data_IF_825156966420
#
_entry.id   IF_825156966420
#
_cell.length_a   1.000
_cell.length_b   1.000
_cell.length_c   1.000
_cell.angle_alpha   90.00
_cell.angle_beta   90.00
_cell.angle_gamma   90.00
#
_symmetry.space_group_name_H-M   'P 1'
#
loop_
_entity.id
_entity.type
_entity.pdbx_description
1 polymer ?
#
# COMPACT_ATOMS: atom_id res chain seq x y z
N UNK A 1 -26.72 14.07 -11.70
CA UNK A 1 -25.25 14.08 -11.85
C UNK A 1 -24.14 13.00 -13.10
N UNK A 2 -23.97 12.17 -12.05
CA UNK A 2 -23.47 11.10 -12.52
C UNK A 2 -23.49 10.13 -14.47
N UNK A 3 -25.46 10.23 -14.27
CA UNK A 3 -25.99 9.97 -15.84
C UNK A 3 -25.77 10.69 -16.61
N UNK A 4 -25.51 12.31 -15.70
CA UNK A 4 -25.19 13.77 -17.04
C UNK A 4 -24.18 13.36 -17.79
N UNK A 5 -23.14 13.58 -16.68
CA UNK A 5 -21.53 13.20 -16.84
C UNK A 5 -21.07 11.93 -17.89
N UNK A 6 -22.22 11.20 -17.91
CA UNK A 6 -21.67 9.60 -18.51
C UNK A 6 -22.27 10.05 -20.26
N UNK A 7 -23.57 10.55 -20.05
CA UNK A 7 -24.04 10.35 -21.51
C UNK A 7 -23.27 11.52 -22.77
N UNK A 8 -22.88 12.87 -21.40
CA UNK A 8 -22.24 13.39 -22.08
C UNK A 8 -20.47 13.19 -22.73
N UNK A 9 -19.86 12.52 -22.57
CA UNK A 9 -19.28 11.83 -22.12
C UNK A 9 -19.13 10.53 -23.94
N UNK A 10 -20.26 9.71 -23.81
CA UNK A 10 -20.60 8.49 -24.96
C UNK A 10 -21.13 9.60 -25.77
N UNK A 11 -21.94 10.97 -25.97
CA UNK A 11 -21.98 11.89 -27.35
C UNK A 11 -20.37 12.18 -27.68
N UNK A 12 -19.48 12.58 -26.97
CA UNK A 12 -18.22 13.18 -27.09
C UNK A 12 -17.25 12.40 -28.23
N UNK A 13 -17.54 11.31 -27.27
CA UNK A 13 -16.80 9.70 -27.86
C UNK A 13 -17.74 9.45 -29.26
N UNK A 14 -19.24 9.43 -29.62
CA UNK A 14 -19.57 9.25 -30.97
C UNK A 14 -19.10 10.65 -31.54
N UNK A 15 -19.09 11.81 -31.71
CA UNK A 15 -18.22 12.73 -32.01
C UNK A 15 -17.15 13.08 -32.92
N UNK A 16 -15.82 12.84 -32.11
CA UNK A 16 -15.01 12.58 -32.13
C UNK A 16 -14.85 11.18 -33.33
N UNK A 17 -15.65 9.84 -33.03
CA UNK A 17 -15.31 8.87 -34.12
C UNK A 17 -15.91 9.23 -35.48
N UNK A 18 -16.59 9.80 -35.42
CA UNK A 18 -17.47 10.20 -36.82
C UNK A 18 -16.17 11.44 -37.16
N UNK A 19 -16.26 12.36 -36.58
CA UNK A 19 -14.91 12.94 -37.00
C UNK A 19 -13.63 12.39 -37.88
N UNK A 20 -13.11 11.47 -37.22
CA UNK A 20 -12.13 10.51 -37.07
C UNK A 20 -11.95 10.14 -38.70
N UNK A 21 -13.43 9.36 -38.84
CA UNK A 21 -13.69 8.87 -40.43
C UNK A 21 -13.00 9.99 -41.58
N UNK A 22 -13.31 10.86 -41.15
CA UNK A 22 -12.72 12.19 -42.32
C UNK A 22 -11.61 12.70 -42.31
N UNK A 23 -10.54 11.90 -41.20
CA UNK A 23 -9.31 12.49 -41.11
C UNK A 23 -8.10 11.25 -41.15
N UNK A 24 -8.11 10.71 -42.96
CA UNK A 24 -7.15 9.72 -42.85
C UNK A 24 -7.13 8.49 -43.54
N UNK A 25 -6.32 7.53 -43.55
CA UNK A 25 -6.22 6.01 -44.64
C UNK A 25 -6.56 5.62 -43.71
N UNK A 26 -8.30 4.89 -44.05
CA UNK A 26 -8.56 3.39 -43.03
C UNK A 26 -7.52 2.24 -43.62
N UNK A 27 -6.74 1.72 -42.97
CA UNK A 27 -5.87 0.36 -43.16
C UNK A 27 -7.16 -0.42 -41.93
N UNK A 28 -6.99 -1.43 -43.09
CA UNK A 28 -7.73 -2.37 -41.82
C UNK A 28 -6.81 -3.32 -40.98
N UNK A 29 -5.77 -3.48 -41.31
CA UNK A 29 -4.30 -3.58 -40.52
C UNK A 29 -4.41 -3.17 -39.05
N UNK A 30 -4.58 -2.09 -38.30
CA UNK A 30 -4.35 -1.08 -37.44
C UNK A 30 -5.76 -1.74 -36.51
N UNK A 31 -7.17 -1.73 -37.49
CA UNK A 31 -8.05 -2.02 -36.69
C UNK A 31 -8.31 -3.62 -36.07
N UNK A 32 -7.52 -4.47 -36.73
CA UNK A 32 -6.98 -6.07 -36.30
C UNK A 32 -6.26 -5.76 -35.41
N UNK A 33 -5.25 -5.09 -35.36
CA UNK A 33 -4.02 -4.90 -34.33
C UNK A 33 -5.27 -4.40 -33.16
N UNK A 34 -5.65 -3.33 -32.86
CA UNK A 34 -6.26 -2.68 -31.64
C UNK A 34 -7.50 -4.09 -31.25
N UNK A 35 -7.85 -4.43 -32.09
CA UNK A 35 -8.97 -5.95 -31.82
C UNK A 35 -8.45 -6.82 -31.09
N UNK A 36 -7.24 -7.46 -31.76
CA UNK A 36 -6.27 -8.60 -31.26
C UNK A 36 -5.72 -7.76 -29.72
N UNK A 37 -5.15 -6.57 -29.64
CA UNK A 37 -5.20 -5.55 -28.01
C UNK A 37 -6.06 -6.04 -27.23
N UNK A 38 -7.17 -5.71 -27.45
CA UNK A 38 -8.19 -5.35 -26.50
C UNK A 38 -8.89 -6.71 -26.43
N UNK A 39 -8.87 -8.15 -27.37
CA UNK A 39 -8.86 -9.24 -26.74
C UNK A 39 -8.16 -10.03 -25.52
N UNK A 40 -6.62 -9.77 -25.66
CA UNK A 40 -5.61 -9.69 -25.27
C UNK A 40 -5.76 -9.57 -23.68
N UNK A 41 -6.04 -7.76 -23.72
CA UNK A 41 -6.15 -7.36 -22.14
C UNK A 41 -7.53 -7.90 -21.71
N UNK A 42 -8.66 -8.03 -22.01
CA UNK A 42 -10.02 -8.67 -21.54
C UNK A 42 -9.40 -10.29 -21.34
N UNK A 43 -8.45 -11.39 -21.95
CA UNK A 43 -8.49 -12.55 -21.22
C UNK A 43 -7.46 -12.19 -20.12
N UNK A 44 -6.47 -11.63 -20.06
CA UNK A 44 -5.88 -11.46 -19.14
C UNK A 44 -6.73 -10.72 -18.18
N UNK A 45 -7.40 -9.98 -18.00
CA UNK A 45 -8.20 -9.70 -17.18
C UNK A 45 -9.11 -10.94 -16.54
N UNK A 46 -9.60 -11.29 -17.56
CA UNK A 46 -10.07 -12.61 -16.62
C UNK A 46 -9.21 -14.01 -15.97
N UNK A 47 -8.25 -14.25 -16.63
CA UNK A 47 -7.50 -14.72 -15.56
C UNK A 47 -6.88 -14.37 -13.85
N UNK A 48 -6.38 -12.76 -14.06
CA UNK A 48 -6.37 -12.18 -13.02
C UNK A 48 -7.05 -12.39 -12.32
N UNK A 49 -8.65 -12.27 -12.36
CA UNK A 49 -9.65 -12.31 -11.69
C UNK A 49 -9.68 -13.88 -10.89
N UNK A 50 -9.64 -15.36 -11.74
CA UNK A 50 -8.83 -16.69 -11.15
C UNK A 50 -8.18 -16.31 -10.33
N UNK A 51 -7.18 -16.23 -10.46
CA UNK A 51 -5.92 -16.14 -9.39
C UNK A 51 -6.83 -15.06 -8.29
N UNK A 52 -7.28 -14.20 -8.29
CA UNK A 52 -7.96 -13.83 -7.30
C UNK A 52 -8.98 -14.08 -6.12
N UNK A 53 -9.41 -15.01 -7.12
CA UNK A 53 -10.29 -15.96 -6.41
C UNK A 53 -9.42 -16.92 -5.68
N UNK A 54 -8.56 -17.34 -6.37
CA UNK A 54 -7.65 -18.82 -5.57
C UNK A 54 -6.79 -18.10 -4.27
N UNK A 55 -6.63 -16.50 -4.38
CA UNK A 55 -5.48 -16.36 -3.39
C UNK A 55 -6.42 -15.96 -2.35
N UNK A 56 -7.51 -15.23 -2.70
CA UNK A 56 -8.80 -15.36 -1.10
C UNK A 56 -9.20 -16.27 -0.93
N UNK A 57 -9.21 -17.41 -1.41
CA UNK A 57 -9.71 -19.31 -1.01
C UNK A 57 -8.47 -19.47 0.02
N UNK A 58 -7.48 -19.09 -0.75
CA UNK A 58 -5.81 -20.04 0.42
C UNK A 58 -5.83 -18.68 1.43
N UNK A 59 -5.90 -17.17 1.55
CA UNK A 59 -5.53 -16.48 2.52
C UNK A 59 -6.75 -16.81 3.36
N UNK A 60 -7.69 -17.02 3.20
CA UNK A 60 -9.15 -17.90 4.20
C UNK A 60 -8.67 -18.57 5.61
N UNK A 61 -7.82 -19.76 4.86
CA UNK A 61 -7.26 -20.81 5.29
C UNK A 61 -5.95 -20.55 6.44
N UNK A 62 -5.44 -19.05 6.13
CA UNK A 62 -4.27 -18.69 6.75
C UNK A 62 -4.30 -17.41 7.74
N UNK A 63 -4.48 -18.22 9.31
CA UNK A 63 -4.80 -16.99 10.19
C UNK A 63 -4.17 -15.92 10.45
N UNK A 64 -2.99 -15.76 10.15
CA UNK A 64 -1.83 -14.23 9.78
C UNK A 64 -2.90 -13.03 8.93
N UNK A 65 -2.95 -13.53 8.37
CA UNK A 65 -3.72 -12.83 7.20
C UNK A 65 -4.85 -12.22 7.70
N UNK A 66 -5.90 -12.77 8.98
CA UNK A 66 -6.89 -11.86 9.12
C UNK A 66 -6.25 -10.97 10.68
N UNK A 67 -5.20 -11.79 10.84
CA UNK A 67 -4.55 -10.63 12.11
C UNK A 67 -3.78 -9.33 11.29
N UNK A 68 -3.14 -8.94 9.94
CA UNK A 68 -2.96 -8.13 9.26
C UNK A 68 -4.51 -6.92 8.69
N UNK A 69 -5.19 -7.83 8.35
CA UNK A 69 -6.62 -7.62 7.94
C UNK A 69 -7.38 -6.66 9.31
N UNK A 70 -6.79 -7.08 10.57
CA UNK A 70 -7.26 -6.27 11.82
C UNK A 70 -6.73 -4.86 11.81
N UNK A 71 -5.36 -4.72 10.97
CA UNK A 71 -4.87 -3.06 10.93
C UNK A 71 -5.31 -2.19 10.30
N UNK A 72 -6.30 -0.94 10.73
CA UNK A 72 -6.67 0.11 9.57
C UNK A 72 -6.27 0.56 8.74
N UNK A 73 -6.42 0.09 7.51
CA UNK A 73 -5.83 0.21 5.86
C UNK A 73 -5.05 -0.73 4.99
N UNK A 74 -4.96 -1.87 6.25
CA UNK A 74 -4.74 -2.81 5.35
C UNK A 74 -6.36 -3.63 5.57
N UNK A 75 -6.54 -4.16 4.09
CA UNK A 75 -7.72 -5.53 3.33
C UNK A 75 -7.75 -6.25 2.89
N UNK A 76 -8.55 -6.83 2.16
CA UNK A 76 -8.35 -8.50 2.03
C UNK A 76 -7.32 -8.81 0.63
N UNK A 77 -7.29 -7.60 -0.40
CA UNK A 77 -5.90 -7.77 -1.03
C UNK A 77 -4.43 -7.42 -0.77
N UNK A 78 -4.56 -6.44 0.14
CA UNK A 78 -2.64 -5.82 1.09
C UNK A 78 -2.30 -7.19 1.75
N UNK A 79 -3.30 -8.09 2.81
CA UNK A 79 -2.70 -8.34 3.93
C UNK A 79 -2.07 -9.62 3.14
N UNK A 80 -2.95 -10.38 2.16
CA UNK A 80 -1.84 -12.10 1.72
C UNK A 80 -0.98 -11.50 1.00
N UNK A 81 -0.67 -10.14 0.07
CA UNK A 81 0.69 -9.81 -0.68
C UNK A 81 1.41 -9.02 -0.13
N UNK A 82 1.25 -8.59 1.62
CA UNK A 82 2.39 -8.33 2.81
C UNK A 82 2.68 -9.60 3.10
N UNK A 83 1.97 -10.60 3.47
CA UNK A 83 2.61 -11.59 4.10
C UNK A 83 2.90 -12.46 3.23
N UNK A 84 2.94 -12.84 1.84
CA UNK A 84 3.56 -13.07 1.02
C UNK A 84 4.77 -12.69 0.45
N UNK A 85 5.00 -11.29 0.89
CA UNK A 85 6.45 -10.99 0.28
C UNK A 85 7.25 -11.30 1.75
N UNK A 86 6.16 -10.66 2.97
CA UNK A 86 7.62 -11.01 4.31
C UNK A 86 7.66 -12.34 4.06
N UNK A 87 6.76 -13.29 3.84
CA UNK A 87 7.35 -14.83 4.32
C UNK A 87 6.86 -15.41 5.97
N UNK A 88 7.81 -16.14 5.81
CA UNK A 88 8.40 -16.24 7.33
C UNK A 88 8.68 -14.99 8.03
N UNK A 89 8.25 -14.65 9.18
CA UNK A 89 8.47 -13.62 10.39
C UNK A 89 9.55 -13.82 11.27
N UNK A 90 9.63 -15.33 11.48
CA UNK A 90 10.96 -15.29 12.42
C UNK A 90 12.07 -15.09 11.75
N UNK A 91 12.15 -15.19 10.46
CA UNK A 91 13.21 -14.95 9.94
C UNK A 91 14.09 -13.49 10.91
N UNK A 92 12.94 -12.53 11.15
CA UNK A 92 13.17 -10.97 11.52
C UNK A 92 13.09 -11.28 13.32
N UNK A 93 14.39 -11.33 13.84
CA UNK A 93 14.33 -11.18 15.08
C UNK A 93 13.54 -9.69 15.89
N UNK A 94 13.90 -9.07 15.14
CA UNK A 94 13.38 -7.11 15.03
C UNK A 94 12.93 -6.66 13.94
N UNK A 95 12.02 -5.68 14.24
CA UNK A 95 11.43 -5.05 13.21
C UNK A 95 12.41 -4.52 12.88
N UNK A 96 13.41 -3.88 13.21
CA UNK A 96 14.80 -3.13 12.43
C UNK A 96 14.65 -3.74 11.01
N UNK A 97 15.24 -4.96 11.28
CA UNK A 97 15.55 -5.99 10.28
C UNK A 97 14.53 -6.15 8.87
N UNK A 98 13.45 -6.27 8.93
CA UNK A 98 11.81 -6.29 8.56
C UNK A 98 12.14 -4.55 7.53
N UNK A 99 12.32 -3.76 8.21
CA UNK A 99 12.85 -2.55 7.92
C UNK A 99 13.64 -1.96 6.49
N UNK A 100 14.65 -3.14 7.16
CA UNK A 100 16.20 -2.89 6.42
C UNK A 100 15.80 -4.28 5.15
N UNK A 101 14.81 -5.19 5.21
CA UNK A 101 14.83 -5.95 3.96
C UNK A 101 13.66 -5.92 3.50
N UNK A 102 12.67 -4.65 3.89
CA UNK A 102 11.92 -4.09 2.70
C UNK A 102 12.30 -2.95 1.98
N UNK A 103 13.68 -2.35 2.29
CA UNK A 103 14.33 -1.79 1.41
C UNK A 103 13.75 -0.22 1.68
N UNK A 104 12.86 -0.05 2.61
CA UNK A 104 11.91 1.46 2.70
C UNK A 104 12.78 2.37 3.70
N UNK A 105 13.87 1.75 4.40
CA UNK A 105 14.70 2.63 4.66
C UNK A 105 15.48 3.70 4.18
N UNK A 106 15.82 4.72 4.54
CA UNK A 106 17.21 5.64 4.51
C UNK A 106 18.21 4.98 4.23
N UNK A 107 18.78 5.54 2.88
CA UNK A 107 20.55 5.10 2.51
C UNK A 107 21.27 6.14 3.27
N UNK A 108 22.44 5.27 3.40
CA UNK A 108 23.65 5.51 4.12
C UNK A 108 24.20 6.42 2.86
N UNK A 109 24.94 7.66 2.94
CA UNK A 109 25.49 8.30 1.63
C UNK A 109 26.54 8.80 2.38
N UNK A 110 28.14 8.29 2.88
CA UNK A 110 29.41 9.27 3.69
C UNK A 110 30.61 8.29 2.52
N UNK A 111 31.22 9.24 2.72
CA UNK A 111 32.57 9.00 2.28
C UNK A 111 33.62 9.67 3.21
N UNK A 112 34.25 9.04 3.74
CA UNK A 112 35.67 10.02 4.87
C UNK A 112 35.08 10.81 5.86
N UNK A 113 35.21 12.21 5.27
CA UNK A 113 34.49 13.86 5.51
C UNK A 113 33.00 14.03 5.19
N UNK A 114 32.77 13.53 4.32
CA UNK A 114 31.46 13.87 3.37
C UNK A 114 30.43 12.81 4.10
N UNK A 115 29.53 13.54 5.04
CA UNK A 115 28.12 12.86 5.24
C UNK A 115 26.78 13.97 4.48
N UNK A 116 26.23 12.58 3.54
CA UNK A 116 25.36 13.43 2.79
C UNK A 116 23.79 13.88 3.00
N UNK A 117 23.23 14.67 3.10
CA UNK A 117 22.22 15.67 3.54
C UNK A 117 20.64 14.91 2.99
N UNK A 118 20.67 14.55 1.55
CA UNK A 118 19.94 13.96 0.57
C UNK A 118 19.91 12.36 0.45
N UNK A 119 19.74 11.79 1.03
CA UNK A 119 19.86 10.37 1.24
C UNK A 119 18.15 9.68 0.30
N UNK A 120 18.32 8.93 -0.61
CA UNK A 120 17.15 8.25 -0.75
C UNK A 120 16.37 6.94 -0.21
N UNK A 121 15.45 6.00 -0.71
CA UNK A 121 15.16 4.99 0.29
C UNK A 121 16.36 3.76 -0.53
N UNK A 122 16.37 3.17 0.25
CA UNK A 122 17.84 1.90 -0.20
C UNK A 122 17.03 1.03 -1.22
N UNK A 123 16.43 0.82 -1.67
CA UNK A 123 15.15 0.25 -2.63
C UNK A 123 16.10 -1.60 -2.60
N UNK A 124 16.64 -1.67 -1.41
CA UNK A 124 17.27 -3.31 -1.74
C UNK A 124 16.48 -4.60 -1.46
N UNK A 125 14.91 -4.07 -1.02
CA UNK A 125 13.96 -5.35 -0.76
C UNK A 125 13.16 -5.59 -1.91
N UNK A 126 12.09 -5.78 -1.93
CA UNK A 126 10.95 -6.48 -2.49
C UNK A 126 10.07 -5.12 -2.86
N UNK A 127 9.83 -4.90 -4.52
CA UNK A 127 9.11 -3.64 -4.92
C UNK A 127 7.97 -3.74 -4.95
N UNK A 128 7.38 -5.17 -4.77
CA UNK A 128 6.07 -5.50 -4.42
C UNK A 128 5.70 -5.28 -3.18
N UNK A 129 6.29 -5.21 -2.40
CA UNK A 129 6.41 -5.26 -0.73
C UNK A 129 6.66 -3.56 -0.32
N UNK A 130 7.20 -2.47 -1.56
CA UNK A 130 7.27 -1.75 -0.74
C UNK A 130 6.35 -0.97 -2.02
N UNK A 131 5.67 -1.36 -2.35
CA UNK A 131 4.31 -0.95 -3.34
C UNK A 131 2.99 -1.41 -2.48
N UNK A 132 2.54 -2.70 -1.38
CA UNK A 132 2.31 -2.78 -0.85
C UNK A 132 2.05 -2.06 0.42
N UNK A 133 3.24 -1.59 0.79
CA UNK A 133 3.18 -0.59 2.02
C UNK A 133 2.44 0.51 1.70
N UNK A 134 3.43 0.88 0.40
CA UNK A 134 2.83 2.75 0.30
C UNK A 134 1.37 2.67 -0.02
N UNK A 135 0.38 1.63 -0.83
CA UNK A 135 -0.98 1.77 -1.11
C UNK A 135 -1.27 1.58 0.72
N UNK A 136 -1.03 0.82 1.67
CA UNK A 136 -1.26 0.23 2.86
C UNK A 136 -1.37 1.87 3.66
N UNK A 137 0.27 2.80 3.69
CA UNK A 137 0.21 4.17 3.81
C UNK A 137 -0.48 5.24 3.60
N UNK A 138 -1.08 5.17 2.28
CA UNK A 138 -2.18 6.25 1.45
C UNK A 138 -3.51 6.18 1.92
N UNK A 139 -3.70 4.34 2.31
CA UNK A 139 -4.67 4.03 2.62
C UNK A 139 -5.48 4.65 4.07
N UNK A 140 -3.98 4.37 5.05
CA UNK A 140 -4.48 5.12 6.40
C UNK A 140 -4.38 5.87 6.66
N UNK A 141 -3.84 6.89 6.37
CA UNK A 141 -3.73 7.97 6.11
C UNK A 141 -5.18 8.86 5.36
N UNK A 142 -5.89 8.19 4.96
CA UNK A 142 -7.41 8.73 3.86
C UNK A 142 -8.49 8.60 5.21
N UNK A 143 -9.36 10.02 4.60
CA UNK A 143 -10.54 10.69 5.39
C UNK A 143 -11.53 9.58 4.64
N UNK A 144 -12.54 8.84 5.70
CA UNK A 144 -13.68 8.28 4.88
C UNK A 144 -14.27 9.59 4.24
N UNK A 145 -15.62 8.92 3.19
CA UNK A 145 -16.72 9.87 3.25
C UNK A 145 -17.29 10.40 3.81
N UNK A 146 -17.36 9.92 4.94
CA UNK A 146 -18.04 10.99 6.58
C UNK A 146 -17.07 11.38 7.06
N UNK A 147 -15.73 11.88 6.56
CA UNK A 147 -15.04 12.73 7.53
C UNK A 147 -14.13 11.94 8.38
N UNK A 148 -14.57 11.10 8.95
CA UNK A 148 -13.96 9.41 10.18
C UNK A 148 -12.42 9.71 9.39
N UNK A 149 -11.54 9.31 10.07
CA UNK A 149 -10.17 8.98 9.91
C UNK A 149 -10.05 7.03 9.32
N UNK A 150 -9.76 6.69 8.57
CA UNK A 150 -9.45 5.47 9.20
C UNK A 150 -8.92 4.76 10.09
N UNK A 151 -7.95 5.40 10.78
CA UNK A 151 -7.00 5.40 11.59
C UNK A 151 -6.89 6.58 11.74
N UNK A 152 -7.08 6.84 13.51
CA UNK A 152 -6.57 8.17 13.99
C UNK A 152 -5.44 8.56 14.14
N UNK A 153 -4.36 7.59 14.62
CA UNK A 153 -3.43 7.39 15.26
C UNK A 153 -2.22 7.49 14.46
N UNK A 154 -2.47 6.83 13.03
CA UNK A 154 -1.53 7.40 11.97
C UNK A 154 -1.65 8.26 11.14
N UNK A 155 -2.98 8.76 11.04
CA UNK A 155 -3.34 10.24 10.50
C UNK A 155 -2.62 11.36 11.21
N UNK A 156 -2.79 11.50 12.55
CA UNK A 156 -2.35 12.29 13.22
C UNK A 156 -1.13 12.37 13.27
N UNK A 157 0.25 11.12 13.52
CA UNK A 157 1.48 11.10 12.96
C UNK A 157 1.80 11.12 12.10
N UNK A 158 1.19 11.19 10.57
CA UNK A 158 1.02 11.98 8.90
C UNK A 158 0.85 13.47 9.13
N UNK A 159 0.14 14.04 9.98
CA UNK A 159 -0.08 15.44 9.71
C UNK A 159 1.15 15.97 10.60
N UNK A 160 1.48 15.38 11.90
CA UNK A 160 2.56 16.25 12.65
C UNK A 160 3.99 15.95 11.57
N UNK A 161 4.03 14.68 10.85
CA UNK A 161 5.49 15.02 9.77
C UNK A 161 5.05 15.47 9.05
N UNK A 162 3.94 15.66 8.28
CA UNK A 162 4.01 17.23 7.18
C UNK A 162 5.06 18.68 7.64
N UNK A 163 4.30 18.98 9.10
CA UNK A 163 4.94 20.06 9.22
C UNK A 163 6.53 20.15 9.35
N UNK A 164 6.95 19.35 9.28
CA UNK A 164 8.25 18.61 9.16
C UNK A 164 9.43 17.93 8.18
N UNK A 165 8.61 17.65 6.91
CA UNK A 165 8.46 16.90 6.25
C UNK A 165 7.68 16.88 4.68
N UNK A 166 8.55 16.66 3.84
CA UNK A 166 7.66 16.98 2.23
C UNK A 166 6.61 15.93 2.57
N UNK A 167 5.52 15.67 1.90
CA UNK A 167 4.19 15.03 1.84
C UNK A 167 4.94 13.62 1.63
N UNK A 168 5.61 13.19 0.75
CA UNK A 168 6.27 11.86 0.39
C UNK A 168 7.33 11.80 1.38
N UNK A 169 8.16 12.17 2.19
CA UNK A 169 8.52 11.85 3.21
C UNK A 169 8.18 11.44 4.25
N UNK A 170 6.74 11.96 4.65
CA UNK A 170 5.72 11.72 5.27
C UNK A 170 5.25 10.45 5.44
N UNK A 171 4.67 10.29 3.66
CA UNK A 171 4.14 8.95 4.02
C UNK A 171 5.09 7.46 3.85
N UNK A 172 6.63 8.24 3.89
CA UNK A 172 7.69 7.19 3.72
C UNK A 172 8.03 6.65 5.76
N UNK A 173 8.07 7.78 6.32
CA UNK A 173 7.40 7.29 8.04
C UNK A 173 6.32 6.76 8.29
N UNK A 174 5.32 7.07 7.99
CA UNK A 174 3.92 5.99 8.15
C UNK A 174 4.07 4.79 7.46
N UNK A 175 4.93 4.33 6.77
CA UNK A 175 5.25 2.99 5.71
C UNK A 175 6.40 2.30 7.17
N UNK A 176 7.48 2.88 7.69
CA UNK A 176 8.10 2.62 8.35
C UNK A 176 7.19 2.29 9.81
N UNK A 177 6.54 2.91 10.15
CA UNK A 177 5.65 3.20 11.29
C UNK A 177 4.69 2.02 11.13
N UNK A 178 4.10 1.47 10.00
CA UNK A 178 2.84 0.63 9.93
C UNK A 178 3.72 -1.31 9.76
N UNK A 179 4.66 -1.34 8.88
CA UNK A 179 5.85 -2.14 9.10
C UNK A 179 6.41 -2.44 10.60
N UNK A 180 6.53 -1.35 11.40
CA UNK A 180 6.54 -2.06 12.93
C UNK A 180 5.49 -2.59 13.36
N UNK A 181 4.23 -2.26 12.91
CA UNK A 181 3.41 -2.69 13.48
C UNK A 181 2.43 -3.84 12.94
N UNK A 182 2.94 -3.83 11.90
CA UNK A 182 2.77 -5.54 11.45
C UNK A 182 3.76 -6.54 11.49
N UNK A 183 4.80 -6.36 11.83
CA UNK A 183 5.88 -7.50 12.65
C UNK A 183 5.32 -7.55 13.85
N UNK A 184 5.02 -6.59 14.42
CA UNK A 184 4.26 -6.97 16.28
C UNK A 184 3.16 -7.37 15.88
N UNK A 185 2.32 -7.14 15.05
CA UNK A 185 1.05 -8.38 15.03
C UNK A 185 0.92 -9.74 15.02
N UNK A 186 2.51 -9.62 13.72
CA UNK A 186 2.45 -11.09 13.68
C UNK A 186 3.30 -11.98 14.19
N UNK A 187 4.09 -10.83 15.11
CA UNK A 187 5.36 -12.22 15.91
C UNK A 187 4.31 -12.33 17.43
N UNK A 188 3.57 -11.51 17.60
CA UNK A 188 2.57 -11.91 19.01
C UNK A 188 1.25 -12.51 18.52
N UNK A 189 1.30 -12.89 17.28
CA UNK A 189 0.13 -13.39 16.87
C UNK A 189 -1.25 -12.99 17.40
N UNK A 190 -1.10 -11.66 17.41
CA UNK A 190 -2.23 -10.97 18.38
C UNK A 190 -3.18 -9.65 17.25
N UNK A 191 -4.06 -9.99 17.04
CA UNK A 191 -4.99 -8.94 16.58
C UNK A 191 -4.79 -7.40 16.42
N UNK A 192 -4.74 -6.35 16.13
CA UNK A 192 -4.18 -4.95 15.99
C UNK A 192 -4.99 -4.52 17.11
N UNK A 193 -4.56 -3.74 17.99
CA UNK A 193 -5.86 -2.84 19.12
C UNK A 193 -5.40 -1.52 18.20
N UNK A 194 -6.16 -0.78 18.46
CA UNK A 194 -5.97 0.65 18.51
C UNK A 194 -5.65 1.89 19.99
N UNK A 195 -3.99 1.50 19.85
CA UNK A 195 -3.91 2.11 21.25
C UNK A 195 -3.45 3.82 20.76
N UNK A 196 -3.59 4.95 21.74
CA UNK A 196 -3.02 5.96 21.52
C UNK A 196 -1.48 6.26 22.11
N UNK A 197 -0.75 7.23 21.66
CA UNK A 197 0.68 7.29 21.71
C UNK A 197 0.67 7.44 23.49
N UNK A 198 -0.25 7.91 24.15
CA UNK A 198 0.03 7.95 25.10
C UNK A 198 -0.78 7.33 26.02
N UNK A 199 -1.57 6.23 26.09
CA UNK A 199 -1.60 4.70 26.44
C UNK A 199 -0.72 4.22 26.30
N UNK A 200 -0.03 3.90 25.49
CA UNK A 200 0.90 3.21 25.20
C UNK A 200 2.41 3.69 25.94
N UNK A 201 2.19 4.83 26.24
CA UNK A 201 3.25 5.59 27.10
C UNK A 201 3.03 4.66 28.36
N UNK A 202 1.73 5.16 29.19
CA UNK A 202 1.31 4.37 30.19
C UNK A 202 1.41 2.94 30.59
N UNK A 203 1.22 1.96 29.52
CA UNK A 203 1.72 0.63 29.10
C UNK A 203 3.07 0.31 29.72
N UNK A 204 3.68 1.00 29.27
CA UNK A 204 5.49 0.24 29.08
C UNK A 204 5.38 0.93 30.64
N UNK A 205 5.05 2.01 30.89
CA UNK A 205 5.72 2.40 32.47
C UNK A 205 4.80 1.36 34.04
N UNK A 206 3.74 0.91 33.52
CA UNK A 206 3.15 -0.46 33.95
C UNK A 206 3.85 -1.43 34.11
N UNK A 207 4.42 -1.93 32.79
CA UNK A 207 5.46 -3.38 32.43
C UNK A 207 6.69 -2.80 33.24
N UNK A 208 6.99 -1.86 33.06
CA UNK A 208 8.48 -1.57 33.82
C UNK A 208 8.34 -1.23 35.55
N UNK A 209 7.38 -1.40 35.84
CA UNK A 209 7.26 -1.23 37.71
C UNK A 209 6.72 -2.46 37.90
N UNK A 210 5.98 -3.60 37.23
CA UNK A 210 5.62 -5.03 37.41
C UNK A 210 7.31 -5.71 37.46
N UNK A 211 8.05 -5.32 36.91
CA UNK A 211 9.79 -6.21 36.40
C UNK A 211 10.73 -5.66 37.27
N UNK A 212 10.20 -4.22 38.05
CA UNK A 212 10.88 -3.86 39.47
C UNK A 212 10.71 -4.13 40.77
#
# INVERSE_FOLDING_TARGET
MVKLYAQQKYEALLSCAQDAEVTGIWLTSYFSAIQRYARIVQFLDAEIKVIDVQIKELSSKVPEVALLNSIPGIGDTLAPLLLGEIGDIERCVNAKQLVAFSGIGPSVRQSGNYVGTKNKVTKRGSPFLRHALYIAATTSVRKESKGSQVNSVIYEYYIRKIETKAKKQALGAVMNRLLRIIFSVLKNKQPFRLITPDQQVEMYQKVQQKAA
#
